data_IF_686043702274
#
_entry.id   IF_686043702274
#
_cell.length_a   1.000
_cell.length_b   1.000
_cell.length_c   1.000
_cell.angle_alpha   90.00
_cell.angle_beta   90.00
_cell.angle_gamma   90.00
#
_symmetry.space_group_name_H-M   'P 1'
#
loop_
_entity.id
_entity.type
_entity.pdbx_description
1 polymer ?
#
# COMPACT_ATOMS: atom_id res chain seq x y z
N UNK A 1 -13.85 -13.36 -2.14
CA UNK A 1 -13.38 -12.74 -0.71
C UNK A 1 -12.44 -13.01 -0.15
N UNK A 2 -11.24 -12.90 0.03
CA UNK A 2 -10.35 -13.55 0.69
C UNK A 2 -9.75 -12.93 1.88
N UNK A 3 -9.92 -13.66 3.05
CA UNK A 3 -9.81 -13.16 4.35
C UNK A 3 -8.27 -13.52 5.12
N UNK A 4 -7.80 -12.75 6.24
CA UNK A 4 -6.72 -13.05 7.25
C UNK A 4 -7.35 -11.89 8.22
N UNK A 5 -6.64 -12.78 9.41
CA UNK A 5 -7.27 -12.52 10.66
C UNK A 5 -6.66 -12.32 11.85
N UNK A 6 -6.19 -11.70 13.27
CA UNK A 6 -7.00 -11.87 14.47
C UNK A 6 -5.70 -11.14 15.76
N UNK A 7 -6.62 -10.36 16.23
CA UNK A 7 -6.36 -10.00 17.98
C UNK A 7 -5.78 -9.30 18.18
N UNK A 8 -5.91 -7.61 18.56
CA UNK A 8 -4.76 -6.78 19.66
C UNK A 8 -4.99 -6.62 21.07
N UNK A 9 -3.58 -6.94 21.60
CA UNK A 9 -3.89 -6.27 23.18
C UNK A 9 -2.91 -5.14 23.51
N UNK A 10 -3.77 -4.56 24.57
CA UNK A 10 -4.24 -3.10 25.24
C UNK A 10 -2.92 -2.65 25.95
N UNK A 11 -2.95 -1.60 25.67
CA UNK A 11 -2.58 -0.59 26.63
C UNK A 11 -2.25 1.38 26.09
N UNK A 12 -2.66 2.06 27.14
CA UNK A 12 -2.54 3.71 27.04
C UNK A 12 -3.67 4.25 26.15
N UNK A 13 -4.01 5.46 26.51
CA UNK A 13 -5.02 6.52 25.85
C UNK A 13 -4.35 7.38 24.98
N UNK A 14 -4.01 7.43 23.89
CA UNK A 14 -3.95 8.06 23.04
C UNK A 14 -4.74 8.12 22.08
N UNK A 15 -6.18 8.06 21.63
CA UNK A 15 -7.12 7.29 20.41
C UNK A 15 -6.17 7.63 19.08
N UNK A 16 -5.29 6.06 19.09
CA UNK A 16 -5.05 5.36 17.97
C UNK A 16 -6.18 4.71 17.29
N UNK A 17 -7.24 5.68 16.78
CA UNK A 17 -7.91 5.65 16.15
C UNK A 17 -7.43 4.15 14.84
N UNK A 18 -7.16 3.07 15.07
CA UNK A 18 -7.36 2.07 13.82
C UNK A 18 -8.27 2.10 13.89
N UNK A 19 -8.14 2.71 12.51
CA UNK A 19 -9.21 3.26 11.09
C UNK A 19 -8.65 1.75 10.67
N UNK A 20 -9.99 1.10 10.46
CA UNK A 20 -9.61 0.30 9.59
C UNK A 20 -9.10 0.34 7.88
N UNK A 21 -8.20 0.54 7.75
CA UNK A 21 -7.54 0.56 6.56
C UNK A 21 -8.07 -0.11 5.48
N UNK A 22 -8.97 0.64 4.73
CA UNK A 22 -9.74 0.06 3.09
C UNK A 22 -9.22 0.36 2.11
N UNK A 23 -8.79 -0.42 1.00
CA UNK A 23 -7.90 0.02 0.04
C UNK A 23 -9.06 1.29 -0.98
N UNK A 24 -8.28 2.33 -1.50
CA UNK A 24 -9.98 2.81 -2.31
C UNK A 24 -9.14 2.47 -4.06
N UNK A 25 -10.90 2.58 -4.67
CA UNK A 25 -10.30 2.49 -6.62
C UNK A 25 -10.04 4.04 -7.02
N UNK A 26 -9.36 4.93 -6.10
CA UNK A 26 -8.34 6.03 -6.40
C UNK A 26 -6.99 5.97 -5.70
N UNK A 27 -6.28 7.25 -6.19
CA UNK A 27 -5.34 7.66 -5.55
C UNK A 27 -5.25 8.67 -4.63
N UNK A 28 -6.39 8.68 -3.68
CA UNK A 28 -6.74 9.35 -3.11
C UNK A 28 -6.22 9.50 -1.69
N UNK A 29 -5.76 10.47 -1.10
CA UNK A 29 -5.23 10.08 0.22
C UNK A 29 -6.69 10.67 1.68
N UNK A 30 -7.77 8.99 1.30
CA UNK A 30 -8.21 9.46 2.60
C UNK A 30 -7.84 9.23 3.45
N UNK A 31 -8.59 9.45 4.69
CA UNK A 31 -7.70 8.97 6.23
C UNK A 31 -8.06 7.61 6.38
N UNK A 32 -9.55 6.70 5.82
CA UNK A 32 -9.30 5.20 5.60
C UNK A 32 -8.57 4.40 5.02
N UNK A 33 -7.48 5.38 4.22
CA UNK A 33 -6.84 4.21 3.69
C UNK A 33 -5.40 4.33 3.71
N UNK A 34 -5.02 5.24 4.87
CA UNK A 34 -3.69 5.58 5.34
C UNK A 34 -3.38 4.46 6.33
N UNK A 35 -2.10 3.44 5.61
CA UNK A 35 -1.56 2.89 6.37
C UNK A 35 0.05 3.54 7.25
N UNK A 36 -0.17 3.45 8.81
CA UNK A 36 0.79 3.62 9.65
C UNK A 36 2.11 3.10 9.38
N UNK A 37 3.35 3.89 9.25
CA UNK A 37 4.48 3.46 9.03
C UNK A 37 5.13 2.96 10.52
N UNK A 38 5.69 1.89 10.34
CA UNK A 38 6.47 1.28 11.85
C UNK A 38 7.90 1.14 11.68
N UNK A 39 8.33 0.89 13.07
CA UNK A 39 9.74 0.98 13.06
C UNK A 39 10.31 -0.37 12.50
N UNK A 40 9.29 -1.57 12.52
CA UNK A 40 9.57 -2.34 11.99
C UNK A 40 7.96 -3.19 10.91
N UNK A 41 8.49 -3.93 10.03
CA UNK A 41 7.43 -4.76 9.30
C UNK A 41 6.26 -5.45 10.31
N UNK A 42 4.86 -4.63 10.35
CA UNK A 42 3.94 -5.26 10.72
C UNK A 42 2.93 -5.19 9.40
N UNK A 43 2.52 -6.77 9.27
CA UNK A 43 1.36 -6.14 7.98
C UNK A 43 -0.05 -5.91 8.66
N UNK A 44 -0.61 -5.35 7.62
CA UNK A 44 -1.88 -4.29 8.02
C UNK A 44 -2.76 -5.28 6.08
N UNK A 45 -3.74 -5.63 7.18
CA UNK A 45 -4.18 -6.11 5.88
C UNK A 45 -5.04 -5.36 4.64
N UNK A 46 -4.44 -5.93 3.22
CA UNK A 46 -5.21 -4.89 2.24
C UNK A 46 -6.08 -6.00 1.56
N UNK A 47 -7.21 -5.25 1.09
CA UNK A 47 -8.07 -5.98 0.39
C UNK A 47 -8.49 -5.63 -0.66
N UNK A 48 -8.39 -5.68 -2.05
CA UNK A 48 -8.98 -5.05 -3.13
C UNK A 48 -10.65 -5.78 -3.10
N UNK A 49 -11.66 -4.83 -3.70
CA UNK A 49 -12.77 -5.37 -3.59
C UNK A 49 -13.13 -5.64 -5.26
N UNK A 50 -13.66 -6.72 -5.38
CA UNK A 50 -13.56 -7.12 -6.78
C UNK A 50 -14.57 -5.56 -7.58
N UNK A 51 -15.63 -4.90 -6.78
CA UNK A 51 -15.72 -3.67 -7.50
C UNK A 51 -14.89 -2.56 -7.91
N UNK A 52 -13.40 -2.70 -7.83
CA UNK A 52 -12.80 -1.75 -8.21
C UNK A 52 -12.36 -1.74 -9.89
N UNK A 53 -12.33 -0.27 -10.34
CA UNK A 53 -11.87 -0.45 -11.69
C UNK A 53 -10.64 0.25 -11.52
N UNK A 54 -9.61 -0.23 -12.85
CA UNK A 54 -8.10 0.05 -12.85
C UNK A 54 -8.28 1.51 -13.16
N UNK A 55 -8.21 2.33 -12.22
CA UNK A 55 -7.91 3.34 -12.21
C UNK A 55 -6.40 4.00 -12.60
N UNK A 56 -5.13 3.50 -12.61
CA UNK A 56 -3.98 4.00 -13.38
C UNK A 56 -3.28 2.64 -14.15
N UNK A 57 -2.67 2.90 -15.30
CA UNK A 57 -1.71 1.97 -15.86
C UNK A 57 -0.03 2.63 -15.84
N UNK A 58 0.23 2.03 -14.94
CA UNK A 58 1.66 2.56 -14.67
C UNK A 58 2.59 2.43 -15.80
N UNK A 59 2.31 1.62 -16.83
CA UNK A 59 3.34 1.18 -17.50
C UNK A 59 4.63 0.85 -17.71
N UNK A 60 4.94 0.34 -15.81
CA UNK A 60 6.43 0.10 -15.54
C UNK A 60 6.60 -0.79 -14.92
N UNK A 61 7.32 -1.60 -14.48
CA UNK A 61 7.46 -2.88 -13.70
C UNK A 61 7.05 -3.92 -13.78
N UNK A 62 6.45 -3.95 -14.86
CA UNK A 62 5.89 -5.11 -16.60
C UNK A 62 4.21 -5.13 -15.65
N UNK A 63 3.83 -3.90 -15.48
CA UNK A 63 2.30 -3.51 -15.00
C UNK A 63 1.70 -3.80 -16.20
N UNK A 64 0.27 -3.75 -16.28
CA UNK A 64 -0.67 -3.90 -17.44
C UNK A 64 -1.77 -3.16 -16.52
N UNK A 65 -2.60 -2.51 -17.53
CA UNK A 65 -4.20 -2.28 -17.21
C UNK A 65 -4.92 -2.89 -16.67
N UNK A 66 -4.55 -4.08 -15.51
CA UNK A 66 -5.40 -5.20 -15.39
C UNK A 66 -6.58 -4.67 -13.93
N UNK A 67 -5.47 -4.71 -13.23
CA UNK A 67 -6.47 -4.55 -11.92
C UNK A 67 -5.54 -3.38 -10.40
N UNK A 68 -5.98 -2.41 -10.08
CA UNK A 68 -5.58 -1.50 -9.15
C UNK A 68 -6.24 -1.09 -7.29
N UNK A 69 -5.49 -1.38 -6.67
CA UNK A 69 -6.48 -1.17 -5.37
C UNK A 69 -5.37 -0.22 -4.50
N UNK A 70 -5.48 1.13 -4.13
CA UNK A 70 -5.24 2.26 -3.65
C UNK A 70 -4.70 2.35 -2.18
N UNK A 71 -3.60 2.40 -0.82
CA UNK A 71 -3.53 2.59 -0.05
C UNK A 71 -2.56 3.99 -0.19
N UNK A 72 -2.30 4.81 1.28
CA UNK A 72 -1.03 5.75 1.05
C UNK A 72 -0.26 5.69 2.32
N UNK A 73 0.70 6.43 2.62
CA UNK A 73 1.49 6.18 3.97
C UNK A 73 1.76 7.57 4.12
N UNK A 74 2.44 7.91 5.25
CA UNK A 74 3.06 9.35 5.78
C UNK A 74 4.99 9.27 5.93
N UNK A 75 5.73 9.20 4.90
CA UNK A 75 6.98 8.65 5.61
C UNK A 75 7.44 9.91 6.70
N UNK A 76 7.80 8.93 7.74
CA UNK A 76 8.20 9.18 8.76
C UNK A 76 10.31 9.21 8.89
N UNK A 77 10.74 8.67 8.13
CA UNK A 77 11.82 8.46 8.07
C UNK A 77 12.70 8.88 6.15
N UNK A 78 13.84 9.17 6.29
CA UNK A 78 14.18 9.33 4.88
C UNK A 78 14.31 8.50 3.82
N UNK A 79 14.53 6.97 4.63
CA UNK A 79 14.41 5.63 3.89
C UNK A 79 13.21 4.64 4.26
N UNK A 80 12.44 4.28 3.45
CA UNK A 80 11.17 3.36 3.99
C UNK A 80 11.37 2.09 2.94
N UNK A 81 11.11 1.00 3.62
CA UNK A 81 10.71 -0.21 2.76
C UNK A 81 9.17 -0.16 2.65
N UNK A 82 8.49 -0.87 1.89
CA UNK A 82 7.00 -1.11 1.53
C UNK A 82 6.80 -2.52 1.33
N UNK A 83 6.34 -3.79 1.71
CA UNK A 83 6.16 -4.71 1.34
C UNK A 83 4.87 -5.42 1.40
N UNK A 84 4.55 -5.37 -0.02
CA UNK A 84 2.97 -6.18 -0.28
C UNK A 84 3.50 -7.76 0.16
N UNK A 85 2.62 -8.45 0.92
CA UNK A 85 2.58 -10.23 0.88
C UNK A 85 1.26 -10.49 0.20
N UNK A 86 1.44 -11.38 -0.99
CA UNK A 86 0.23 -11.20 -1.43
C UNK A 86 -0.30 -12.69 -0.39
N UNK A 87 -2.12 -12.87 -0.41
CA UNK A 87 -2.85 -14.19 0.05
C UNK A 87 -3.04 -15.19 -1.15
N UNK A 88 -2.26 -16.20 -0.67
CA UNK A 88 -2.53 -17.08 -2.46
C UNK A 88 -1.27 -17.50 -3.17
N UNK A 89 -2.14 -17.74 -4.41
CA UNK A 89 -1.26 -17.51 -5.78
C UNK A 89 -1.76 -16.79 -6.36
N UNK A 90 -1.62 -15.27 -5.94
CA UNK A 90 -1.97 -14.11 -6.91
C UNK A 90 -0.27 -13.38 -7.22
N UNK A 91 -0.12 -12.75 -8.38
CA UNK A 91 0.68 -12.24 -8.36
C UNK A 91 1.06 -10.64 -8.86
N UNK A 92 1.47 -10.05 -7.33
CA UNK A 92 0.71 -8.91 -7.57
C UNK A 92 2.40 -7.85 -8.00
N UNK A 93 1.76 -6.96 -8.39
CA UNK A 93 2.79 -5.83 -8.42
C UNK A 93 3.04 -4.43 -7.99
N UNK A 94 3.39 -3.94 -7.26
CA UNK A 94 4.06 -2.89 -5.82
C UNK A 94 4.43 -1.74 -6.52
N UNK A 95 3.56 -0.65 -6.39
CA UNK A 95 3.93 0.26 -6.83
C UNK A 95 3.57 1.71 -5.88
N UNK A 96 4.75 2.55 -5.74
CA UNK A 96 4.82 3.53 -5.26
C UNK A 96 4.94 4.76 -5.25
N UNK A 97 3.71 5.56 -5.22
CA UNK A 97 4.08 7.17 -6.22
C UNK A 97 4.35 8.30 -5.04
N UNK A 98 4.46 9.54 -5.75
CA UNK A 98 4.52 10.96 -4.58
C UNK A 98 3.54 11.71 -5.47
N UNK A 99 2.86 13.20 -4.67
CA UNK A 99 2.32 13.83 -5.71
C UNK A 99 1.07 13.60 -5.29
N UNK A 100 0.24 14.62 -6.31
CA UNK A 100 -1.58 14.60 -5.91
C UNK A 100 -2.07 13.53 -6.83
N UNK A 101 -3.35 13.09 -6.24
CA UNK A 101 -4.19 12.38 -7.15
C UNK A 101 -4.41 13.01 -8.73
N UNK A 102 -4.07 12.27 -9.68
CA UNK A 102 -4.20 12.85 -10.78
C UNK A 102 -2.99 13.31 -11.21
N UNK A 103 -1.98 13.66 -10.89
CA UNK A 103 -0.57 14.21 -11.08
C UNK A 103 0.46 13.29 -10.19
N UNK A 104 0.37 11.95 -10.50
CA UNK A 104 1.50 11.07 -9.89
C UNK A 104 2.63 11.25 -10.00
N UNK A 105 3.63 11.07 -9.70
CA UNK A 105 4.99 10.68 -9.73
C UNK A 105 5.34 9.32 -9.27
N UNK A 106 6.00 8.55 -9.94
CA UNK A 106 6.25 7.05 -9.55
C UNK A 106 7.88 6.87 -9.33
N UNK A 107 7.94 6.33 -7.55
CA UNK A 107 8.88 6.43 -7.43
C UNK A 107 9.87 5.38 -6.98
N UNK A 108 8.94 4.35 -7.18
CA UNK A 108 9.65 2.93 -7.01
C UNK A 108 8.59 1.83 -7.43
N UNK A 109 9.13 0.83 -7.79
CA UNK A 109 7.74 -0.51 -8.02
C UNK A 109 8.60 -1.54 -8.16
N UNK A 110 7.94 -2.91 -7.73
CA UNK A 110 8.79 -4.10 -7.67
C UNK A 110 7.91 -5.34 -8.27
N UNK A 111 8.07 -6.33 -9.29
CA UNK A 111 7.60 -7.43 -9.47
C UNK A 111 8.67 -8.24 -9.94
N UNK A 112 9.23 -8.66 -8.60
CA UNK A 112 10.46 -9.12 -8.34
C UNK A 112 10.19 -10.94 -7.77
N UNK A 113 9.00 -11.13 -8.00
CA UNK A 113 8.16 -12.82 -7.88
C UNK A 113 7.03 -13.08 -8.50
N UNK A 114 6.75 -14.20 -8.47
CA UNK A 114 5.65 -14.65 -9.57
C UNK A 114 4.41 -15.15 -8.09
N UNK A 115 3.25 -15.70 -8.12
CA UNK A 115 2.60 -16.05 -7.39
C UNK A 115 2.55 -16.94 -6.12
N UNK A 116 2.45 -15.75 -5.14
CA UNK A 116 2.54 -15.80 -3.80
C UNK A 116 3.21 -15.43 -3.58
N UNK A 117 4.52 -14.65 -4.34
CA UNK A 117 6.03 -13.88 -3.56
C UNK A 117 5.57 -12.65 -2.94
N UNK A 118 6.42 -11.84 -2.26
CA UNK A 118 6.34 -10.59 -1.79
C UNK A 118 7.04 -9.68 -2.85
N UNK A 119 6.21 -8.80 -2.78
CA UNK A 119 6.55 -7.64 -3.65
C UNK A 119 7.70 -6.69 -2.85
N UNK A 120 8.59 -6.23 -2.82
CA UNK A 120 9.43 -5.23 -1.84
C UNK A 120 10.53 -4.08 -2.61
N UNK A 121 9.89 -3.05 -2.04
CA UNK A 121 10.34 -1.79 -2.12
C UNK A 121 11.12 -1.04 -1.21
N UNK A 122 12.70 -0.58 -1.83
CA UNK A 122 13.31 0.45 -0.33
C UNK A 122 13.56 1.74 -1.14
N UNK A 123 13.22 2.87 -1.38
CA UNK A 123 13.34 3.67 -1.55
C UNK A 123 13.37 5.33 -0.93
N UNK A 124 13.97 6.14 -1.23
CA UNK A 124 14.47 7.59 -0.36
C UNK A 124 13.03 8.06 -0.26
N UNK A 125 12.75 8.61 0.95
CA UNK A 125 11.47 9.60 1.11
C UNK A 125 11.96 10.55 2.16
N UNK A 126 10.95 11.03 2.10
CA UNK A 126 11.30 12.56 3.02
C UNK A 126 9.80 12.84 4.44
N UNK A 127 10.22 12.75 5.54
CA UNK A 127 9.35 12.78 6.26
C UNK A 127 8.34 13.87 6.51
N UNK A 128 7.24 13.29 6.50
CA UNK A 128 5.99 14.23 6.53
C UNK A 128 5.31 14.11 5.14
N UNK A 129 6.23 13.76 3.49
CA UNK A 129 5.58 13.40 2.34
C UNK A 129 4.50 12.37 2.56
N UNK A 130 3.57 12.53 1.78
CA UNK A 130 2.56 11.75 1.47
C UNK A 130 2.85 10.48 0.13
N UNK A 131 2.61 9.04 0.25
CA UNK A 131 3.19 8.11 -0.95
C UNK A 131 1.76 7.50 -1.24
N UNK A 132 1.66 7.45 -2.36
CA UNK A 132 0.36 6.49 -2.59
C UNK A 132 1.06 5.09 -2.55
N UNK A 133 0.28 3.84 -2.57
CA UNK A 133 0.83 2.20 -3.14
C UNK A 133 -0.15 1.73 -3.14
#
# INVERSE_FOLDING_TARGET
MRHATLLAAVGALTAMHALGQTATNNCGFTAGAQYPVGSSCSYTSFSKPGSFTNYMNPGTCNAGNRDDAWGWFQATATLTTVTYNPSGSVDPILHVFSGTCGALVQEACADDFGNGGNETVTFATTPGTNYAV
#
